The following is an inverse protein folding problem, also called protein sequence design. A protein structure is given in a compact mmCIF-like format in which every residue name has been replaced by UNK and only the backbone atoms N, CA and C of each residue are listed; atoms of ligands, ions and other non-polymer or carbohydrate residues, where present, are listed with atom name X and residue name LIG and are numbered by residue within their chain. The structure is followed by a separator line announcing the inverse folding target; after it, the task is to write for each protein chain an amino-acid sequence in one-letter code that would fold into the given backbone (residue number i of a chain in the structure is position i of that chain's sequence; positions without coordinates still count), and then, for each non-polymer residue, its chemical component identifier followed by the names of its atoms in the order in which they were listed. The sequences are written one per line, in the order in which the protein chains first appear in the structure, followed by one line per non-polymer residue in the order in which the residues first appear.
data_IF_603699769163
#
_entry.id   IF_603699769163
#
_cell.length_a   1.000
_cell.length_b   1.000
_cell.length_c   1.000
_cell.angle_alpha   90.00
_cell.angle_beta   90.00
_cell.angle_gamma   90.00
#
_symmetry.space_group_name_H-M   'P 1'
#
loop_
_entity.id
_entity.type
_entity.pdbx_description
1 polymer ?
#
# COMPACT_ATOMS: atom_id res chain seq x y z
N UNK A 1 -7.13 54.31 5.43
CA UNK A 1 -6.82 53.98 7.19
C UNK A 1 -5.45 54.19 6.92
N UNK A 2 -4.55 54.99 7.38
CA UNK A 2 -3.38 55.12 7.43
C UNK A 2 -1.99 54.41 7.93
N UNK A 3 -1.59 53.49 6.72
CA UNK A 3 0.07 52.67 7.59
C UNK A 3 0.35 53.60 8.16
N UNK A 4 0.27 52.86 9.34
CA UNK A 4 1.30 53.25 10.41
C UNK A 4 2.64 52.93 9.94
N UNK A 5 3.68 54.39 9.96
CA UNK A 5 5.01 54.11 9.84
C UNK A 5 5.80 53.07 11.04
N UNK A 6 6.49 52.31 10.54
CA UNK A 6 6.98 51.40 11.12
C UNK A 6 8.34 52.21 11.85
N UNK A 7 7.76 52.47 13.35
CA UNK A 7 8.91 52.96 14.34
C UNK A 7 9.92 51.93 14.39
N UNK A 8 11.18 52.69 14.22
CA UNK A 8 12.66 51.77 14.57
C UNK A 8 13.13 52.14 15.61
N UNK A 9 12.93 50.81 16.78
CA UNK A 9 13.26 50.95 18.22
C UNK A 9 14.07 51.69 18.22
N UNK A 10 14.48 52.87 19.03
CA UNK A 10 15.45 53.78 19.84
C UNK A 10 16.46 53.47 21.08
N UNK A 11 15.56 52.31 21.59
CA UNK A 11 15.82 51.83 23.10
C UNK A 11 15.99 50.27 23.12
N UNK A 12 16.92 50.23 24.41
CA UNK A 12 16.68 48.54 24.32
C UNK A 12 15.42 47.57 24.80
N UNK A 13 14.87 48.53 25.57
CA UNK A 13 13.51 47.93 26.34
C UNK A 13 12.44 47.56 25.01
N UNK A 14 12.19 49.17 24.14
CA UNK A 14 11.60 48.88 22.51
C UNK A 14 12.09 47.72 21.97
N UNK A 15 13.31 47.52 21.88
CA UNK A 15 13.91 46.51 21.42
C UNK A 15 13.73 44.95 21.47
N UNK A 16 13.61 45.02 23.03
CA UNK A 16 13.51 43.50 24.28
C UNK A 16 11.67 43.58 23.66
N UNK A 17 10.98 44.49 23.86
CA UNK A 17 9.77 44.21 23.57
C UNK A 17 9.01 43.89 22.17
N UNK A 18 9.93 43.89 20.84
CA UNK A 18 10.08 43.40 19.98
C UNK A 18 9.86 42.35 19.53
N UNK A 19 10.74 41.68 19.96
CA UNK A 19 11.60 40.21 20.28
C UNK A 19 10.64 39.65 20.55
N UNK A 20 9.71 40.01 22.12
CA UNK A 20 9.18 39.14 22.73
C UNK A 20 7.41 38.85 22.11
N UNK A 21 7.30 40.17 21.13
CA UNK A 21 5.97 40.24 20.39
C UNK A 21 5.76 39.37 19.20
N UNK A 22 7.28 40.01 18.43
CA UNK A 22 7.36 38.98 17.48
C UNK A 22 7.39 37.16 17.81
N UNK A 23 7.97 36.98 19.43
CA UNK A 23 7.78 35.58 19.47
C UNK A 23 6.56 35.01 19.76
N UNK A 24 5.96 35.96 20.12
CA UNK A 24 4.30 36.08 21.07
C UNK A 24 3.30 35.60 19.55
N UNK A 25 3.73 36.04 18.57
CA UNK A 25 2.83 36.19 17.07
C UNK A 25 3.59 35.25 15.91
N UNK A 26 4.50 34.86 15.85
CA UNK A 26 5.51 33.93 15.31
C UNK A 26 5.39 32.23 15.56
N UNK A 27 5.23 32.26 17.20
CA UNK A 27 5.04 31.14 17.89
C UNK A 27 3.78 29.86 17.22
N UNK A 28 2.66 30.44 17.44
CA UNK A 28 2.05 29.65 16.61
C UNK A 28 2.01 29.05 15.20
N UNK A 29 2.21 30.11 14.52
CA UNK A 29 3.07 29.90 12.98
C UNK A 29 3.75 28.88 12.87
N UNK A 30 5.18 28.91 13.61
CA UNK A 30 5.66 28.14 13.79
C UNK A 30 5.74 26.75 13.93
N UNK A 31 4.18 26.49 15.26
CA UNK A 31 3.87 25.43 15.32
C UNK A 31 2.85 24.69 14.05
N UNK A 32 2.40 25.72 13.45
CA UNK A 32 1.68 25.10 12.56
C UNK A 32 2.72 25.14 11.40
N UNK A 33 3.73 25.60 11.08
CA UNK A 33 4.67 25.54 10.13
C UNK A 33 5.35 23.71 10.24
N UNK A 34 5.75 23.47 11.66
CA UNK A 34 6.18 22.35 12.17
C UNK A 34 4.88 21.34 11.30
N UNK A 35 4.07 21.01 12.04
CA UNK A 35 2.38 20.24 12.06
C UNK A 35 2.25 20.08 10.53
N UNK A 36 2.65 20.64 10.06
CA UNK A 36 2.10 20.66 8.59
C UNK A 36 3.42 20.15 7.51
N UNK A 37 4.78 20.28 8.29
CA UNK A 37 5.53 19.41 7.52
C UNK A 37 5.96 17.52 7.90
N UNK A 38 5.14 17.47 9.43
CA UNK A 38 5.50 16.45 9.96
C UNK A 38 4.42 15.42 9.03
N UNK A 39 3.29 16.07 9.40
CA UNK A 39 1.85 15.83 8.68
C UNK A 39 1.96 15.13 7.00
N UNK A 40 2.67 16.52 6.28
CA UNK A 40 2.99 15.94 4.86
C UNK A 40 3.57 14.97 4.47
N UNK A 41 4.91 14.57 5.82
CA UNK A 41 5.85 13.50 5.98
C UNK A 41 5.20 12.34 6.29
N UNK A 42 4.28 12.17 7.08
CA UNK A 42 3.20 11.45 7.37
C UNK A 42 2.70 10.66 6.06
N UNK A 43 1.93 11.25 5.49
CA UNK A 43 1.12 11.59 3.89
C UNK A 43 1.76 11.27 2.95
N UNK A 44 3.33 11.55 2.84
CA UNK A 44 3.97 10.72 2.01
C UNK A 44 4.68 9.41 2.26
N UNK A 45 4.54 8.78 3.67
CA UNK A 45 4.92 7.10 3.36
C UNK A 45 3.54 6.82 3.11
N UNK A 46 2.67 7.13 3.61
CA UNK A 46 1.02 6.57 3.21
C UNK A 46 0.64 6.33 2.09
N UNK A 47 0.72 7.77 1.31
CA UNK A 47 0.15 7.31 0.01
C UNK A 47 1.22 6.25 -0.95
N UNK A 48 2.71 6.60 -0.24
CA UNK A 48 3.67 5.24 -1.12
C UNK A 48 3.54 3.78 -0.61
N UNK A 49 3.19 3.87 0.64
CA UNK A 49 2.74 2.31 0.74
C UNK A 49 1.46 1.87 0.20
N UNK A 50 0.44 2.85 0.08
CA UNK A 50 -0.93 2.29 0.02
C UNK A 50 -1.01 2.35 -2.10
N UNK A 51 -0.38 2.85 -2.22
CA UNK A 51 -0.62 3.26 -3.71
C UNK A 51 0.55 1.74 -4.49
N UNK A 52 1.11 1.36 -3.74
CA UNK A 52 1.94 0.23 -4.29
C UNK A 52 0.80 -1.49 -5.08
N UNK A 53 1.15 -1.82 -6.25
CA UNK A 53 0.58 -3.10 -6.80
C UNK A 53 0.79 -4.18 -5.63
N UNK A 54 2.01 -4.30 -5.32
CA UNK A 54 2.82 -5.50 -4.16
C UNK A 54 2.77 -4.65 -3.27
N UNK A 55 2.18 -4.45 -1.91
CA UNK A 55 2.12 -3.83 -0.74
C UNK A 55 3.71 -4.72 0.04
N UNK A 56 3.55 -5.73 -0.31
CA UNK A 56 4.78 -6.76 0.77
C UNK A 56 6.12 -6.79 -0.33
N UNK A 57 6.99 -6.38 -1.58
CA UNK A 57 7.93 -7.03 -2.15
C UNK A 57 9.43 -7.78 -1.09
N UNK A 58 9.02 -8.57 -0.63
CA UNK A 58 9.61 -9.75 0.22
C UNK A 58 10.59 -10.68 -0.56
N UNK A 59 11.88 -10.89 -0.26
CA UNK A 59 12.18 -11.92 -0.58
C UNK A 59 12.48 -12.93 0.58
N UNK A 60 11.72 -13.56 0.45
CA UNK A 60 11.71 -14.78 1.16
C UNK A 60 12.64 -15.93 1.36
N UNK A 61 13.79 -15.46 0.46
CA UNK A 61 14.92 -16.25 0.42
C UNK A 61 15.96 -16.39 2.11
N UNK A 62 15.77 -14.85 2.66
CA UNK A 62 16.23 -14.37 4.02
C UNK A 62 16.20 -15.31 5.43
N UNK A 63 14.69 -15.98 4.94
CA UNK A 63 14.56 -16.61 5.81
C UNK A 63 14.40 -18.20 5.83
N UNK A 64 14.43 -18.73 4.65
CA UNK A 64 14.27 -20.26 4.57
C UNK A 64 15.35 -20.85 4.34
N UNK A 65 16.77 -20.24 5.09
CA UNK A 65 17.87 -20.50 4.28
C UNK A 65 18.16 -21.54 5.64
N UNK A 66 17.75 -21.70 6.78
CA UNK A 66 17.81 -22.74 7.80
C UNK A 66 17.68 -23.85 7.77
N UNK A 67 16.33 -24.41 6.60
CA UNK A 67 15.28 -25.43 6.32
C UNK A 67 16.00 -26.73 5.30
N UNK A 68 16.01 -27.61 5.46
CA UNK A 68 16.33 -28.21 4.09
C UNK A 68 15.29 -28.86 3.23
N UNK A 69 15.08 -28.82 2.15
CA UNK A 69 14.78 -29.77 0.87
C UNK A 69 13.27 -29.06 1.24
N UNK A 70 12.58 -30.37 1.56
CA UNK A 70 10.82 -30.33 1.34
C UNK A 70 10.26 -29.25 1.90
N UNK A 71 10.77 -29.33 3.56
CA UNK A 71 10.42 -28.24 4.34
C UNK A 71 10.73 -26.78 4.15
N UNK A 72 11.48 -26.70 3.70
CA UNK A 72 11.91 -25.16 3.05
C UNK A 72 10.59 -24.57 1.99
N UNK A 73 10.56 -26.14 1.40
CA UNK A 73 9.66 -25.71 0.25
C UNK A 73 8.07 -25.18 0.86
N UNK A 74 7.31 -26.33 1.60
CA UNK A 74 6.68 -26.01 1.63
C UNK A 74 6.34 -24.70 2.78
N UNK A 75 7.44 -24.55 3.49
CA UNK A 75 7.06 -22.88 4.50
C UNK A 75 7.49 -21.85 3.55
N UNK A 76 7.98 -21.93 2.94
CA UNK A 76 8.22 -20.51 1.79
C UNK A 76 6.71 -20.48 1.00
N UNK A 77 6.10 -21.34 1.29
CA UNK A 77 4.28 -21.43 0.11
C UNK A 77 4.30 -20.70 1.32
N UNK A 78 3.89 -21.51 2.14
CA UNK A 78 2.48 -21.00 3.56
C UNK A 78 3.09 -19.72 3.96
N UNK A 79 4.25 -19.45 4.53
CA UNK A 79 4.95 -18.10 4.80
C UNK A 79 4.58 -16.87 3.52
N UNK A 80 4.48 -17.09 2.33
CA UNK A 80 3.96 -16.60 1.25
C UNK A 80 2.60 -16.51 0.95
N UNK A 81 1.89 -17.29 1.25
CA UNK A 81 0.70 -17.46 1.74
C UNK A 81 -0.08 -16.40 3.22
N UNK A 82 0.48 -16.69 4.17
CA UNK A 82 -0.12 -15.88 5.44
C UNK A 82 0.28 -14.44 4.79
N UNK A 83 1.33 -14.46 4.51
CA UNK A 83 1.93 -13.01 4.31
C UNK A 83 0.63 -12.08 3.05
N UNK A 84 0.22 -12.88 2.30
CA UNK A 84 -0.69 -12.58 0.99
C UNK A 84 -2.14 -12.17 1.76
N UNK A 85 -2.75 -13.49 2.35
CA UNK A 85 -4.00 -13.69 3.06
C UNK A 85 -4.26 -12.72 4.18
N UNK A 86 -3.13 -12.22 5.23
CA UNK A 86 -3.22 -11.45 6.65
C UNK A 86 -2.81 -10.60 6.67
N UNK A 87 -1.67 -10.26 5.94
CA UNK A 87 -0.88 -8.84 6.11
C UNK A 87 -1.37 -7.77 5.11
N UNK A 88 -2.13 -7.88 3.75
CA UNK A 88 -2.40 -7.09 2.98
C UNK A 88 -3.86 -6.65 3.40
N UNK A 89 -4.94 -7.40 4.03
CA UNK A 89 -5.79 -7.42 4.67
C UNK A 89 -5.74 -6.22 5.19
N UNK A 90 -5.16 -6.50 5.95
CA UNK A 90 -4.58 -5.32 7.72
C UNK A 90 -4.20 -4.52 7.16
N UNK A 91 -3.14 -4.21 6.51
CA UNK A 91 -2.52 -2.85 5.39
C UNK A 91 -3.74 -1.99 5.24
N UNK A 92 -4.77 -2.75 4.09
CA UNK A 92 -5.34 -2.22 3.69
C UNK A 92 -7.20 -1.34 4.75
N UNK A 93 -6.84 -2.12 5.88
CA UNK A 93 -7.44 -2.46 6.73
C UNK A 93 -7.45 -0.64 7.65
N UNK A 94 -6.15 -1.07 8.08
CA UNK A 94 -5.74 0.29 8.81
C UNK A 94 -5.52 1.45 7.79
N UNK A 95 -4.92 1.53 6.83
CA UNK A 95 -5.41 2.51 6.24
C UNK A 95 -6.70 3.15 5.36
N UNK A 96 -7.95 2.26 5.33
CA UNK A 96 -8.88 3.11 5.73
C UNK A 96 -9.20 3.28 6.91
N UNK A 97 -9.10 3.11 7.75
CA UNK A 97 -9.13 3.37 8.86
C UNK A 97 -8.85 5.03 9.14
N UNK A 98 -7.48 5.14 9.17
CA UNK A 98 -6.54 6.46 9.00
C UNK A 98 -7.45 7.69 8.31
N UNK A 99 -8.12 7.20 7.29
CA UNK A 99 -9.17 8.06 6.28
C UNK A 99 -9.98 7.86 6.50
N UNK A 100 -10.77 7.46 7.44
CA UNK A 100 -12.63 7.13 7.65
C UNK A 100 -12.10 7.86 9.19
N UNK A 101 -11.35 7.86 9.76
CA UNK A 101 -11.04 8.62 11.20
C UNK A 101 -10.65 9.75 10.60
N UNK A 102 -9.42 10.62 9.56
CA UNK A 102 -9.82 11.87 8.85
C UNK A 102 -11.06 12.38 8.75
N UNK A 103 -11.36 11.86 8.03
CA UNK A 103 -12.86 12.34 7.12
C UNK A 103 -13.75 11.93 8.25
N UNK A 104 -13.94 11.60 9.53
CA UNK A 104 -15.03 11.83 10.66
C UNK A 104 -15.12 13.04 11.19
N UNK A 105 -13.35 13.16 11.96
CA UNK A 105 -13.11 14.50 12.36
C UNK A 105 -13.37 15.75 11.53
N UNK A 106 -13.21 15.45 10.16
CA UNK A 106 -13.54 16.96 9.34
C UNK A 106 -14.79 16.74 8.96
N UNK A 107 -16.03 16.12 8.96
CA UNK A 107 -17.37 16.09 8.39
C UNK A 107 -17.84 16.76 9.53
N UNK A 108 -18.66 17.07 9.47
CA UNK A 108 -20.04 18.33 9.87
C UNK A 108 -20.51 17.25 10.43
N UNK A 109 -20.64 15.63 9.48
CA UNK A 109 -22.20 14.99 9.51
C UNK A 109 -22.13 13.96 10.75
N UNK A 110 -23.08 13.80 11.44
CA UNK A 110 -23.21 12.58 12.09
C UNK A 110 -23.34 11.27 11.48
N UNK A 111 -23.44 11.22 10.24
CA UNK A 111 -23.14 9.46 9.58
C UNK A 111 -21.95 9.07 9.38
N UNK A 112 -21.72 8.57 10.97
CA UNK A 112 -20.41 7.89 10.51
C UNK A 112 -19.52 6.89 9.62
N UNK A 113 -21.02 6.30 8.88
CA UNK A 113 -20.98 4.76 8.58
C UNK A 113 -20.69 5.61 6.81
N UNK A 114 -21.49 6.98 6.74
CA UNK A 114 -21.46 7.51 5.14
C UNK A 114 -19.39 7.65 4.95
N UNK A 115 -19.03 8.00 6.22
CA UNK A 115 -17.80 8.68 6.38
C UNK A 115 -16.89 7.53 6.06
N UNK A 116 -17.02 6.16 6.63
CA UNK A 116 -16.16 4.90 5.91
C UNK A 116 -16.71 4.48 4.51
N UNK A 117 -17.93 4.58 4.33
CA UNK A 117 -17.71 3.94 2.92
C UNK A 117 -17.09 5.17 2.01
N UNK A 118 -16.85 6.32 2.00
CA UNK A 118 -16.27 7.41 1.25
C UNK A 118 -14.99 6.91 1.62
N UNK A 119 -13.56 6.80 2.80
CA UNK A 119 -13.03 6.01 3.02
C UNK A 119 -12.69 5.06 1.98
N UNK A 120 -13.31 4.22 1.54
CA UNK A 120 -13.51 2.95 1.13
C UNK A 120 -13.21 2.80 -0.33
N UNK A 121 -14.24 3.47 -0.76
CA UNK A 121 -14.24 3.93 -2.28
C UNK A 121 -13.10 4.61 -2.41
N UNK A 122 -12.46 5.61 -1.53
CA UNK A 122 -11.01 5.88 -2.24
C UNK A 122 -9.91 5.16 -2.21
N UNK A 123 -9.63 4.19 -0.93
CA UNK A 123 -8.82 3.09 -0.65
C UNK A 123 -8.78 2.20 -2.16
N UNK A 124 -10.66 1.96 -2.63
CA UNK A 124 -10.37 0.88 -3.50
C UNK A 124 -10.36 1.37 -4.49
N UNK A 125 -10.13 2.71 -5.05
CA UNK A 125 -9.80 3.75 -6.13
C UNK A 125 -8.33 3.60 -6.61
N UNK A 126 -7.98 3.77 -4.97
CA UNK A 126 -6.32 3.69 -5.36
C UNK A 126 -5.90 1.90 -5.11
N UNK A 127 -6.59 1.18 -5.03
CA UNK A 127 -5.89 -0.33 -5.05
C UNK A 127 -5.96 -0.65 -6.51
N UNK A 128 -7.20 -0.67 -7.18
CA UNK A 128 -7.26 -0.48 -8.11
C UNK A 128 -6.51 0.06 -9.40
N UNK A 129 -6.49 1.65 -9.61
CA UNK A 129 -5.23 1.92 -9.55
C UNK A 129 -3.62 1.75 -9.79
N UNK A 130 -3.30 0.97 -8.73
CA UNK A 130 -2.45 0.53 -8.68
C UNK A 130 -1.77 -0.74 -9.03
N UNK A 131 -2.94 -1.26 -9.79
CA UNK A 131 -3.05 -2.66 -10.74
C UNK A 131 -2.74 -1.52 -12.42
N UNK A 132 -2.77 -0.49 -12.49
CA UNK A 132 -2.59 -0.07 -13.83
C UNK A 132 -1.44 0.77 -14.02
N UNK A 133 -1.33 1.68 -13.05
CA UNK A 133 -0.28 2.39 -12.76
C UNK A 133 -0.20 2.86 -11.73
N UNK A 134 1.28 2.90 -11.08
CA UNK A 134 1.26 3.22 -9.44
C UNK A 134 1.20 4.61 -9.46
N UNK A 135 2.08 5.47 -10.42
CA UNK A 135 1.97 6.91 -10.46
C UNK A 135 0.57 7.51 -10.16
N UNK A 136 -0.26 6.82 -11.00
CA UNK A 136 -1.57 8.01 -10.47
C UNK A 136 -2.41 7.13 -9.51
N UNK A 137 -2.11 5.86 -9.58
CA UNK A 137 -2.78 5.38 -7.81
C UNK A 137 -2.02 6.37 -6.61
N UNK A 138 -0.65 6.94 -6.96
CA UNK A 138 0.03 7.67 -6.08
C UNK A 138 -0.29 9.12 -5.88
N UNK A 139 -0.71 9.61 -7.38
CA UNK A 139 -1.79 10.60 -7.47
C UNK A 139 -2.81 10.94 -6.66
N UNK A 140 -3.97 9.97 -7.00
CA UNK A 140 -4.99 9.84 -6.23
C UNK A 140 -4.64 9.66 -4.69
N UNK A 141 -4.15 8.98 -4.24
CA UNK A 141 -4.28 8.55 -2.63
C UNK A 141 -3.56 9.88 -1.91
N UNK A 142 -2.65 10.75 -2.24
CA UNK A 142 -2.16 11.68 -1.53
C UNK A 142 -3.31 13.41 -1.83
N UNK A 143 -4.04 12.83 -2.67
CA UNK A 143 -5.14 13.72 -3.48
C UNK A 143 -5.74 14.16 -1.45
N UNK A 144 -6.86 13.29 -1.18
CA UNK A 144 -7.60 13.43 -0.01
C UNK A 144 -6.69 13.71 0.78
N UNK A 145 -5.79 13.12 1.73
CA UNK A 145 -5.20 13.92 2.84
C UNK A 145 -4.89 15.13 2.77
N UNK A 146 -4.11 15.66 1.42
CA UNK A 146 -3.91 16.85 1.14
C UNK A 146 -4.54 17.97 1.36
N UNK A 147 -6.14 17.30 0.50
CA UNK A 147 -7.39 18.42 0.40
C UNK A 147 -7.49 18.49 2.12
N UNK A 148 -7.75 17.42 2.93
CA UNK A 148 -7.97 17.35 4.29
C UNK A 148 -6.98 18.31 5.03
N UNK A 149 -5.77 18.12 4.94
CA UNK A 149 -5.06 19.43 5.55
C UNK A 149 -5.25 20.84 5.09
N UNK A 150 -5.40 21.07 3.67
CA UNK A 150 -5.96 22.55 3.22
C UNK A 150 -7.71 22.50 3.86
N UNK A 151 -8.27 21.65 3.82
CA UNK A 151 -9.77 22.45 4.69
C UNK A 151 -9.46 22.34 6.04
N UNK A 152 -8.57 21.66 6.84
CA UNK A 152 -8.52 22.21 8.25
C UNK A 152 -7.27 23.31 8.42
N UNK A 153 -6.46 23.69 7.45
CA UNK A 153 -5.76 24.84 7.82
C UNK A 153 -6.65 26.23 7.55
N UNK A 154 -7.53 26.14 6.49
CA UNK A 154 -8.14 26.97 6.03
C UNK A 154 -9.75 27.62 6.86
N UNK A 155 -10.14 26.24 7.86
CA UNK A 155 -11.59 26.10 8.16
C UNK A 155 -10.74 26.49 9.33
N UNK A 156 -12.08 27.23 10.55
CA UNK A 156 -11.58 27.63 12.38
C UNK A 156 -12.30 26.56 12.77
N UNK A 157 -12.57 25.38 12.10
CA UNK A 157 -13.23 24.10 13.01
C UNK A 157 -11.87 23.16 13.80
N UNK A 158 -11.75 24.13 15.08
CA UNK A 158 -11.08 23.45 16.22
C UNK A 158 -11.28 22.40 16.54
N UNK A 159 -10.79 21.06 16.11
CA UNK A 159 -11.27 19.56 16.55
C UNK A 159 -10.98 19.60 17.48
N UNK A 160 -12.74 19.61 18.33
CA UNK A 160 -12.83 19.49 19.70
C UNK A 160 -12.81 18.18 20.08
N UNK A 161 -12.12 18.10 21.58
CA UNK A 161 -11.87 16.65 22.17
C UNK A 161 -13.27 15.89 22.36
N UNK A 162 -14.34 16.66 22.19
CA UNK A 162 -16.15 15.89 22.58
C UNK A 162 -16.34 15.48 21.09
N UNK A 163 -15.58 15.61 19.56
CA UNK A 163 -15.86 14.46 18.58
C UNK A 163 -14.94 13.28 18.84
N UNK A 164 -14.01 13.27 19.12
CA UNK A 164 -13.18 11.99 19.60
C UNK A 164 -14.06 11.42 20.38
N UNK A 165 -14.59 11.26 21.69
CA UNK A 165 -15.24 10.60 22.78
C UNK A 165 -16.56 10.77 21.86
N UNK A 166 -16.96 10.86 21.02
CA UNK A 166 -18.44 10.49 20.49
C UNK A 166 -18.04 9.35 18.93
N UNK A 167 -16.81 9.91 18.11
CA UNK A 167 -16.25 8.65 17.78
C UNK A 167 -16.05 7.36 18.61
N UNK A 168 -15.69 7.71 19.32
CA UNK A 168 -15.00 6.34 20.38
C UNK A 168 -16.40 5.53 20.96
N UNK A 169 -17.40 6.45 21.25
CA UNK A 169 -18.89 5.85 21.57
C UNK A 169 -19.65 4.98 20.46
N UNK A 170 -19.38 5.35 19.44
CA UNK A 170 -20.29 4.74 17.89
C UNK A 170 -19.22 4.14 17.35
N UNK A 171 -17.78 3.51 18.00
CA UNK A 171 -17.02 2.76 17.63
C UNK A 171 -18.00 1.39 17.38
N UNK A 172 -18.68 0.72 18.12
CA UNK A 172 -19.58 -0.77 17.64
C UNK A 172 -20.28 -0.41 16.04
N UNK A 173 -20.89 0.42 15.88
CA UNK A 173 -21.58 0.54 14.90
C UNK A 173 -21.05 1.22 13.61
N UNK A 174 -19.76 1.73 13.73
CA UNK A 174 -18.90 2.31 13.02
C UNK A 174 -17.86 1.06 12.45
N UNK A 175 -17.52 -0.19 13.77
CA UNK A 175 -16.78 -1.09 13.23
C UNK A 175 -17.40 -2.24 12.29
N UNK A 176 -18.81 -2.54 12.56
CA UNK A 176 -19.60 -3.40 11.53
C UNK A 176 -19.52 -2.88 10.43
N UNK A 177 -19.78 -1.70 9.57
CA UNK A 177 -19.52 -0.99 8.34
C UNK A 177 -18.01 -1.19 7.57
N UNK A 178 -17.67 -0.80 9.13
CA UNK A 178 -15.64 -0.92 8.43
C UNK A 178 -15.67 -1.97 7.97
N UNK A 179 -16.07 -3.15 8.90
CA UNK A 179 -15.39 -4.62 8.45
C UNK A 179 -16.45 -4.60 7.22
N UNK A 180 -17.44 -4.55 7.42
CA UNK A 180 -17.93 -4.74 5.63
C UNK A 180 -17.09 -4.45 4.17
N UNK A 181 -16.98 -3.16 4.74
CA UNK A 181 -16.04 -2.09 3.79
C UNK A 181 -14.71 -2.80 3.38
N UNK A 182 -13.78 -3.07 4.73
CA UNK A 182 -13.18 -3.91 4.71
C UNK A 182 -13.16 -5.13 3.85
N UNK A 183 -13.66 -6.08 4.12
CA UNK A 183 -13.84 -7.10 3.12
C UNK A 183 -14.26 -6.88 1.89
N UNK A 184 -14.85 -6.16 1.49
CA UNK A 184 -15.45 -5.75 -0.26
C UNK A 184 -13.77 -4.96 -0.60
N UNK A 185 -12.99 -4.79 -0.07
CA UNK A 185 -11.52 -4.26 -0.64
C UNK A 185 -11.00 -5.31 -0.45
N UNK A 186 -11.27 -6.53 0.23
CA UNK A 186 -10.44 -7.92 0.45
C UNK A 186 -10.63 -8.58 -0.70
N UNK A 187 -12.19 -8.27 -1.44
CA UNK A 187 -12.54 -9.03 -2.45
C UNK A 187 -11.72 -8.81 -3.41
N UNK A 188 -12.27 -7.17 -3.27
CA UNK A 188 -11.78 -6.52 -5.31
C UNK A 188 -10.13 -6.81 -5.38
N UNK A 189 -9.49 -6.82 -4.27
CA UNK A 189 -7.98 -6.90 -4.30
C UNK A 189 -7.67 -8.64 -4.61
N UNK A 190 -8.03 -9.90 -3.95
CA UNK A 190 -7.86 -10.69 -5.04
C UNK A 190 -8.68 -10.76 -5.73
N UNK A 191 -9.39 -10.65 -5.87
CA UNK A 191 -10.06 -10.39 -7.62
C UNK A 191 -9.19 -9.69 -9.02
N UNK A 192 -8.49 -8.58 -8.21
CA UNK A 192 -7.75 -7.82 -9.39
C UNK A 192 -6.37 -8.46 -8.86
N UNK A 193 -5.44 -9.52 -8.41
CA UNK A 193 -4.74 -10.21 -8.61
C UNK A 193 -4.51 -11.71 -9.33
N UNK A 194 -6.29 -12.23 -9.04
CA UNK A 194 -6.42 -13.42 -9.91
C UNK A 194 -6.51 -12.72 -11.45
N UNK A 195 -6.98 -11.71 -11.94
CA UNK A 195 -6.97 -11.15 -13.36
C UNK A 195 -5.36 -11.02 -14.01
N UNK A 196 -4.42 -10.84 -13.04
CA UNK A 196 -3.17 -10.38 -13.17
C UNK A 196 -2.41 -11.70 -13.61
N UNK A 197 -2.73 -13.06 -12.48
CA UNK A 197 -2.16 -13.83 -12.80
C UNK A 197 -2.80 -14.92 -13.73
N UNK A 198 -4.05 -14.69 -13.88
CA UNK A 198 -4.00 -15.39 -15.42
C UNK A 198 -4.02 -14.80 -16.63
N UNK A 199 -3.68 -13.25 -16.92
CA UNK A 199 -3.13 -12.87 -17.69
C UNK A 199 -2.00 -13.03 -18.08
N UNK A 200 -1.08 -13.37 -17.11
CA UNK A 200 0.52 -13.42 -17.07
C UNK A 200 0.70 -14.84 -17.16
N UNK A 201 -0.24 -15.74 -17.32
CA UNK A 201 -0.30 -17.13 -17.40
C UNK A 201 -0.27 -17.43 -19.01
N UNK A 202 -1.73 -16.43 -19.56
CA UNK A 202 -2.14 -16.87 -21.02
C UNK A 202 -1.09 -16.35 -21.82
N UNK A 203 -0.47 -14.86 -21.24
CA UNK A 203 0.88 -14.46 -22.24
C UNK A 203 2.10 -15.39 -22.19
N UNK A 204 2.67 -15.79 -20.97
CA UNK A 204 3.33 -16.91 -21.27
C UNK A 204 2.92 -17.81 -22.48
N UNK A 205 1.87 -18.46 -21.92
CA UNK A 205 1.14 -19.79 -22.60
C UNK A 205 1.54 -19.48 -24.57
N UNK A 206 1.33 -18.04 -24.70
CA UNK A 206 0.94 -17.61 -25.67
C UNK A 206 2.43 -17.14 -26.65
N UNK A 207 3.51 -17.28 -25.74
CA UNK A 207 5.01 -16.77 -26.25
C UNK A 207 5.55 -18.16 -26.44
N UNK A 208 5.15 -19.27 -25.66
CA UNK A 208 5.84 -20.57 -25.58
C UNK A 208 5.26 -21.04 -27.16
N UNK A 209 3.95 -21.18 -27.46
CA UNK A 209 3.81 -21.80 -28.57
C UNK A 209 3.64 -20.92 -29.64
N UNK A 210 4.45 -19.95 -30.00
CA UNK A 210 4.94 -19.06 -30.77
C UNK A 210 6.19 -20.01 -30.92
N UNK A 211 7.26 -19.66 -29.96
CA UNK A 211 8.19 -20.30 -29.64
C UNK A 211 8.63 -21.67 -30.90
N UNK A 212 7.23 -22.71 -30.09
CA UNK A 212 7.13 -23.92 -30.50
C UNK A 212 6.75 -24.18 -31.89
N UNK A 213 6.39 -23.17 -32.29
CA UNK A 213 6.25 -22.77 -34.18
C UNK A 213 7.32 -22.69 -34.29
N UNK A 214 7.93 -21.91 -34.59
CA UNK A 214 9.45 -21.54 -35.22
C UNK A 214 10.09 -22.11 -35.07
N UNK A 215 10.61 -23.27 -34.12
CA UNK A 215 11.11 -24.19 -34.11
C UNK A 215 10.93 -25.26 -34.87
N UNK A 216 9.68 -25.85 -34.83
CA UNK A 216 9.23 -26.48 -35.93
C UNK A 216 9.25 -26.37 -36.93
N UNK A 217 8.98 -25.18 -37.35
CA UNK A 217 9.26 -24.45 -38.87
C UNK A 217 10.94 -24.74 -39.31
N UNK A 218 11.63 -23.81 -38.34
CA UNK A 218 13.13 -24.29 -38.61
C UNK A 218 13.60 -25.77 -38.61
N UNK A 219 13.27 -26.95 -37.92
CA UNK A 219 13.56 -27.75 -38.23
C UNK A 219 12.64 -28.92 -38.81
N UNK A 220 11.44 -28.42 -39.75
CA UNK A 220 10.56 -29.11 -40.15
C UNK A 220 9.76 -30.18 -39.86
N UNK A 221 9.72 -30.24 -38.69
CA UNK A 221 9.12 -31.05 -37.53
C UNK A 221 7.49 -30.36 -37.15
N UNK A 222 7.09 -31.52 -36.89
CA UNK A 222 5.66 -30.94 -36.24
C UNK A 222 5.49 -30.29 -34.87
N UNK A 223 4.71 -29.19 -34.78
CA UNK A 223 4.92 -28.94 -33.47
C UNK A 223 4.53 -29.49 -32.44
N UNK A 224 4.17 -30.65 -32.48
CA UNK A 224 3.20 -31.22 -31.32
C UNK A 224 4.56 -32.54 -31.28
N UNK A 225 5.72 -32.84 -31.95
CA UNK A 225 7.06 -33.65 -32.17
C UNK A 225 7.57 -32.58 -30.61
N UNK A 226 8.24 -31.56 -31.59
CA UNK A 226 9.07 -30.21 -30.74
C UNK A 226 8.05 -30.52 -29.05
N UNK A 227 7.04 -29.82 -29.04
CA UNK A 227 6.24 -29.79 -27.60
C UNK A 227 6.71 -31.53 -27.13
N UNK A 228 6.69 -32.30 -27.53
CA UNK A 228 7.00 -33.71 -26.47
C UNK A 228 8.20 -33.30 -26.18
N UNK A 229 9.45 -33.57 -26.74
CA UNK A 229 10.47 -33.56 -26.90
C UNK A 229 11.15 -32.47 -25.91
N UNK A 230 10.79 -31.21 -26.16
CA UNK A 230 10.62 -30.11 -24.62
C UNK A 230 10.01 -30.27 -23.63
N UNK A 231 9.14 -31.45 -23.71
CA UNK A 231 8.44 -31.81 -22.23
C UNK A 231 9.08 -33.14 -21.42
N UNK A 232 10.34 -34.13 -22.49
CA UNK A 232 10.67 -35.10 -21.53
C UNK A 232 12.41 -34.45 -21.61
N UNK A 233 13.16 -33.32 -22.25
CA UNK A 233 14.22 -32.60 -21.68
C UNK A 233 13.88 -32.17 -20.69
N UNK A 234 12.52 -31.16 -20.11
CA UNK A 234 11.74 -30.73 -18.94
C UNK A 234 11.94 -31.79 -17.80
N UNK A 235 11.51 -32.80 -18.00
CA UNK A 235 11.46 -33.95 -17.50
C UNK A 235 13.12 -34.67 -16.78
N UNK A 236 14.07 -34.82 -17.78
CA UNK A 236 15.37 -35.30 -17.76
C UNK A 236 15.88 -34.40 -16.79
N UNK A 237 15.71 -32.90 -16.86
CA UNK A 237 16.38 -32.19 -16.01
C UNK A 237 15.59 -32.40 -14.67
N UNK A 238 14.41 -32.43 -14.00
CA UNK A 238 13.94 -32.97 -12.75
C UNK A 238 14.28 -34.30 -12.33
N UNK A 239 14.61 -35.79 -13.11
CA UNK A 239 14.85 -36.81 -12.69
C UNK A 239 16.35 -36.55 -12.03
N UNK A 240 16.98 -35.77 -13.14
CA UNK A 240 18.78 -35.75 -13.21
C UNK A 240 19.29 -35.60 -11.77
N UNK A 241 18.46 -34.46 -11.06
CA UNK A 241 18.15 -33.56 -9.61
C UNK A 241 17.95 -34.77 -8.50
N UNK A 242 16.96 -35.23 -8.98
CA UNK A 242 16.24 -36.52 -8.06
C UNK A 242 17.40 -37.73 -7.69
N UNK A 243 18.34 -38.39 -8.97
CA UNK A 243 19.03 -39.20 -9.26
C UNK A 243 20.77 -38.70 -8.35
N UNK A 244 20.95 -37.60 -8.95
CA UNK A 244 21.67 -36.87 -8.00
C UNK A 244 21.97 -36.70 -6.35
N UNK A 245 20.56 -36.87 -6.18
CA UNK A 245 20.69 -36.27 -4.48
C UNK A 245 20.53 -38.00 -3.98
N UNK A 246 19.81 -39.09 -4.67
CA UNK A 246 20.07 -40.19 -4.28
C UNK A 246 21.80 -40.89 -4.59
N UNK A 247 22.46 -40.46 -5.35
CA UNK A 247 23.78 -41.16 -5.36
C UNK A 247 24.44 -40.06 -4.28
N UNK A 248 24.17 -39.16 -3.77
CA UNK A 248 24.65 -38.26 -2.54
C UNK A 248 24.39 -39.13 -1.60
N UNK A 249 23.42 -39.05 -1.58
CA UNK A 249 23.03 -40.12 0.16
C UNK A 249 23.91 -41.20 0.15
N UNK A 250 23.60 -42.30 -1.15
CA UNK A 250 24.57 -43.79 -1.19
C UNK A 250 26.11 -43.28 -0.81
N UNK A 251 26.82 -41.77 -1.05
CA UNK A 251 28.49 -42.26 -0.64
C UNK A 251 28.64 -41.54 0.21
N UNK A 252 27.58 -41.14 1.31
CA UNK A 252 28.00 -40.11 2.94
C UNK A 252 27.54 -41.52 3.90
N UNK A 253 27.13 -42.78 3.27
CA UNK A 253 27.21 -44.10 4.38
C UNK A 253 28.54 -45.02 3.92
#
# INVERSE_FOLDING_TARGET
QRVGSVEMPRTSDELLGLIQEFGRETYPTLIAIIAVAVYSGFVFMFYRALAKKDLLTLDLSKYADDFSGKVKKYLRSVLFVIQYIIVIPILIAFWTLVIAVILTLLSESTDHARNALIATSLVGAVRILAYFTEDLSRDVAKMLPFAVLGVFLVNSTSIQWNQFVDLLNNLPELGKSFLLSVLLLVIIETLLRIIIIVRRIRGKRSERMKMQGEIAEKVGRSVDDVRADLKDDGSLNYSAGADAEEMQELVEE
#
